data_IF_599566617340
#
_entry.id   IF_599566617340
#
_cell.length_a   1.000
_cell.length_b   1.000
_cell.length_c   1.000
_cell.angle_alpha   90.00
_cell.angle_beta   90.00
_cell.angle_gamma   90.00
#
_symmetry.space_group_name_H-M   'P 1'
#
loop_
_entity.id
_entity.type
_entity.pdbx_description
1 polymer ?
#
# COMPACT_ATOMS: atom_id res chain seq x y z
N UNK A 1 9.19 -5.41 -1.83
CA UNK A 1 9.29 -6.36 -2.85
C UNK A 1 7.44 -6.29 -3.81
N UNK A 2 7.81 -7.02 -4.74
CA UNK A 2 6.27 -6.98 -5.65
C UNK A 2 6.21 -8.16 -6.80
N UNK A 3 4.97 -9.18 -6.93
CA UNK A 3 5.60 -10.23 -7.67
C UNK A 3 4.02 -9.80 -8.59
N UNK A 4 3.92 -10.55 -9.94
CA UNK A 4 2.70 -11.48 -10.70
C UNK A 4 2.91 -10.32 -12.14
N UNK A 5 1.96 -9.70 -12.78
CA UNK A 5 2.11 -9.51 -14.13
C UNK A 5 2.86 -7.84 -14.39
N UNK A 6 2.84 -7.67 -13.56
CA UNK A 6 3.46 -6.07 -13.32
C UNK A 6 4.72 -5.73 -12.37
N UNK A 7 5.60 -6.72 -12.10
CA UNK A 7 6.08 -6.63 -10.79
C UNK A 7 7.36 -6.03 -11.35
N UNK A 8 7.76 -5.45 -12.35
CA UNK A 8 8.90 -5.16 -12.75
C UNK A 8 8.73 -3.23 -12.75
N UNK A 9 7.30 -3.17 -13.09
CA UNK A 9 7.21 -1.70 -12.68
C UNK A 9 6.83 -1.56 -11.33
N UNK A 10 6.34 -2.15 -10.84
CA UNK A 10 6.21 -2.25 -9.24
C UNK A 10 7.46 -1.97 -8.38
N UNK A 11 8.74 -2.92 -8.71
CA UNK A 11 9.63 -2.29 -8.13
C UNK A 11 10.57 -1.20 -8.35
N UNK A 12 10.43 -1.00 -9.85
CA UNK A 12 11.20 0.33 -10.42
C UNK A 12 10.03 1.34 -9.71
N UNK A 13 9.22 1.29 -9.49
CA UNK A 13 8.11 2.47 -8.25
C UNK A 13 9.09 2.75 -7.08
N UNK A 14 8.40 1.52 -6.32
CA UNK A 14 9.12 0.99 -4.49
C UNK A 14 10.67 1.88 -4.84
N UNK A 15 11.29 1.39 -5.73
CA UNK A 15 12.53 1.81 -5.41
C UNK A 15 12.68 3.51 -5.98
N UNK A 16 12.04 4.11 -6.54
CA UNK A 16 12.17 5.42 -6.39
C UNK A 16 12.14 6.05 -5.07
N UNK A 17 10.79 5.60 -4.76
CA UNK A 17 9.68 6.13 -3.77
C UNK A 17 10.85 5.58 -2.53
N UNK A 18 11.46 4.34 -2.17
CA UNK A 18 12.59 4.27 -0.97
C UNK A 18 13.99 4.59 -1.22
N UNK A 19 14.71 5.23 -1.93
CA UNK A 19 15.25 5.75 -2.51
C UNK A 19 16.38 6.41 -1.54
N UNK A 20 15.35 7.65 0.00
CA UNK A 20 16.10 7.90 0.63
C UNK A 20 16.09 7.60 2.01
N UNK A 21 15.44 6.24 2.08
CA UNK A 21 15.28 5.59 3.03
C UNK A 21 14.30 5.95 4.41
N UNK A 22 13.37 6.51 4.12
CA UNK A 22 11.99 7.49 4.67
C UNK A 22 11.61 6.52 5.62
N UNK A 23 11.28 7.21 7.55
CA UNK A 23 10.90 6.30 8.10
C UNK A 23 9.40 6.45 7.89
N UNK A 24 8.90 5.18 7.55
CA UNK A 24 7.74 4.87 7.25
C UNK A 24 6.61 4.16 8.50
N UNK A 25 5.48 5.12 9.27
CA UNK A 25 4.81 4.81 9.53
C UNK A 25 3.94 3.31 9.25
N UNK A 26 3.06 2.76 9.95
CA UNK A 26 2.39 1.50 9.42
C UNK A 26 1.44 2.36 8.69
N UNK A 27 0.68 3.45 8.76
CA UNK A 27 0.14 3.70 7.64
C UNK A 27 0.13 4.30 6.51
N UNK A 28 1.46 5.10 6.49
CA UNK A 28 2.28 5.51 5.49
C UNK A 28 2.99 4.83 4.47
N UNK A 29 3.51 3.17 4.96
CA UNK A 29 3.67 2.09 4.81
C UNK A 29 2.35 1.18 4.16
N UNK A 30 1.16 1.25 4.85
CA UNK A 30 0.02 0.86 3.93
C UNK A 30 -0.18 1.60 2.46
N UNK A 31 -0.49 3.10 2.73
CA UNK A 31 -0.66 3.54 1.96
C UNK A 31 0.64 4.20 0.28
N UNK A 32 1.50 3.42 0.97
CA UNK A 32 2.51 3.47 -0.27
C UNK A 32 2.43 1.99 -1.00
N UNK A 33 2.15 1.24 -0.57
CA UNK A 33 1.41 -0.13 -0.67
C UNK A 33 0.33 0.02 -1.76
N UNK A 34 -0.11 0.65 -1.59
CA UNK A 34 -1.99 1.52 -2.25
C UNK A 34 -1.80 1.82 -3.37
N UNK A 35 -0.74 3.01 -3.20
CA UNK A 35 -0.56 3.80 -4.25
C UNK A 35 0.42 3.60 -5.60
N UNK A 36 1.17 2.44 -4.74
CA UNK A 36 2.10 1.76 -5.81
C UNK A 36 1.24 1.15 -6.48
N UNK A 37 0.52 0.56 -6.19
CA UNK A 37 -0.11 -0.63 -6.74
C UNK A 37 -1.15 -0.01 -7.91
N UNK A 38 -2.09 1.48 -7.62
CA UNK A 38 -2.73 1.93 -8.51
C UNK A 38 -1.93 3.05 -9.42
N UNK A 39 -0.89 3.67 -9.15
CA UNK A 39 0.16 3.77 -10.02
C UNK A 39 0.87 3.06 -11.15
N UNK A 40 1.10 1.64 -11.13
CA UNK A 40 1.20 0.69 -11.91
C UNK A 40 0.35 -0.09 -12.62
N UNK A 41 -0.60 -0.18 -11.78
CA UNK A 41 -1.89 -1.05 -12.69
C UNK A 41 -3.00 0.44 -13.28
N UNK A 42 -3.08 1.65 -13.05
CA UNK A 42 -3.26 2.76 -13.80
C UNK A 42 -5.03 2.77 -13.48
N UNK A 43 -5.38 2.30 -11.78
CA UNK A 43 -6.27 2.00 -11.49
C UNK A 43 -6.96 2.27 -10.01
N UNK A 44 -8.24 3.01 -9.67
CA UNK A 44 -8.31 3.28 -8.60
C UNK A 44 -9.13 2.43 -8.24
N UNK A 45 -8.17 1.85 -7.41
CA UNK A 45 -9.56 1.18 -6.14
C UNK A 45 -10.81 1.00 -5.11
N UNK A 46 -11.82 0.50 -5.08
CA UNK A 46 -12.62 0.48 -4.27
C UNK A 46 -11.92 -0.73 -2.98
N UNK A 47 -12.18 -0.20 -2.37
CA UNK A 47 -11.95 -0.87 -0.64
C UNK A 47 -12.62 -2.50 -1.18
N UNK A 48 -13.43 -2.50 -1.57
CA UNK A 48 -13.52 -4.11 -1.91
C UNK A 48 -13.12 -4.97 -3.17
N UNK A 49 -11.97 -4.28 -3.36
CA UNK A 49 -11.13 -4.64 -4.58
C UNK A 49 -10.00 -5.05 -4.25
N UNK A 50 -9.84 -4.79 -2.74
CA UNK A 50 -8.41 -4.65 -2.23
C UNK A 50 -8.45 -5.99 -0.55
N UNK A 51 -7.60 -6.68 -0.54
CA UNK A 51 -7.10 -7.22 0.30
C UNK A 51 -5.71 -7.16 0.62
N UNK A 52 -5.72 -6.30 2.41
CA UNK A 52 -4.88 -6.44 2.89
C UNK A 52 -4.11 -6.21 3.93
N UNK A 53 -3.22 -7.62 4.53
CA UNK A 53 -2.81 -8.66 5.63
C UNK A 53 -1.67 -7.40 6.20
N UNK A 54 -1.46 -7.48 7.42
CA UNK A 54 -0.33 -6.97 7.85
C UNK A 54 0.01 -7.67 9.47
N UNK A 55 1.72 -7.16 9.60
CA UNK A 55 2.21 -7.53 10.96
C UNK A 55 2.81 -6.16 11.19
N UNK A 56 3.29 -6.19 12.83
CA UNK A 56 3.90 -4.76 13.47
C UNK A 56 3.96 -5.36 14.32
N UNK A 57 5.60 -4.91 15.01
CA UNK A 57 6.40 -5.40 15.78
C UNK A 57 5.27 -4.97 17.67
N UNK A 58 4.50 -4.33 17.32
CA UNK A 58 3.40 -4.48 18.68
C UNK A 58 2.32 -5.70 18.79
N UNK A 59 1.99 -5.96 17.34
CA UNK A 59 0.86 -7.08 17.64
C UNK A 59 1.76 -8.16 15.72
N UNK A 60 2.69 -8.80 16.56
CA UNK A 60 3.09 -9.85 16.13
C UNK A 60 2.21 -11.30 14.92
N UNK A 61 0.78 -11.38 15.60
CA UNK A 61 -0.31 -12.14 14.83
C UNK A 61 -0.60 -11.37 13.34
N UNK A 62 -0.82 -12.31 12.32
CA UNK A 62 -1.23 -11.81 10.88
C UNK A 62 -2.82 -11.46 10.99
N UNK A 63 -2.63 -10.15 10.55
CA UNK A 63 -3.99 -9.47 10.50
C UNK A 63 -4.44 -9.01 9.33
N UNK A 64 -5.81 -9.17 8.56
CA UNK A 64 -6.38 -8.57 7.58
C UNK A 64 -7.03 -7.64 8.00
N UNK A 65 -6.99 -6.35 7.26
CA UNK A 65 -7.79 -5.22 7.39
C UNK A 65 -8.72 -5.38 6.89
N UNK A 66 -10.42 -4.80 7.87
CA UNK A 66 -11.40 -4.53 7.36
C UNK A 66 -11.86 -3.63 6.51
N UNK A 67 -12.52 -3.78 5.34
CA UNK A 67 -13.18 -3.00 4.25
C UNK A 67 -12.81 -1.47 4.79
N UNK A 68 -13.43 -0.81 5.63
CA UNK A 68 -14.07 -0.02 6.61
C UNK A 68 -12.46 0.97 6.70
N UNK A 69 -11.76 -0.28 6.95
CA UNK A 69 -10.18 0.16 7.49
C UNK A 69 -9.24 0.56 5.58
N UNK A 70 -9.90 0.24 5.13
CA UNK A 70 -9.21 0.01 3.71
C UNK A 70 -9.65 1.28 3.16
N UNK A 71 -11.06 1.72 3.62
CA UNK A 71 -11.50 2.58 2.74
C UNK A 71 -11.22 4.33 3.16
N UNK A 72 -10.58 3.81 4.30
CA UNK A 72 -10.15 5.27 5.45
C UNK A 72 -8.99 5.66 4.49
N UNK A 73 -8.07 4.65 4.53
CA UNK A 73 -6.54 4.23 3.72
C UNK A 73 -6.63 4.96 2.32
N UNK A 74 -7.74 4.30 1.90
CA UNK A 74 -8.06 5.36 0.01
C UNK A 74 -8.48 6.41 0.57
N UNK A 75 -9.19 7.30 1.45
CA UNK A 75 -9.33 8.42 1.18
C UNK A 75 -7.98 9.39 2.00
N UNK A 76 -7.74 8.95 2.71
CA UNK A 76 -6.33 9.81 3.08
C UNK A 76 -4.89 9.74 1.99
N UNK A 77 -5.23 8.70 1.25
CA UNK A 77 -4.48 9.03 0.08
C UNK A 77 -4.88 9.78 -0.88
N UNK A 78 -5.81 9.89 -1.41
CA UNK A 78 -7.06 10.92 -1.72
C UNK A 78 -6.67 12.50 -1.65
N UNK A 79 -6.66 12.89 -0.02
CA UNK A 79 -6.13 13.60 0.65
C UNK A 79 -4.91 14.36 0.98
N UNK A 80 -3.88 13.36 0.66
CA UNK A 80 -2.85 13.75 0.69
C UNK A 80 -1.86 14.42 -1.10
N UNK A 81 -3.09 13.67 -2.16
CA UNK A 81 -2.29 14.15 -3.17
C UNK A 81 -2.97 15.75 -3.62
#
# INVERSE_FOLDING_TARGET
>A
TAAGAKQQEALNYLEKKLKKNPELNMEDTIELAITTLSNVLAVDFKAAELEIGIVTKDNTDFRTLSTEEIDDHLQRIVEKD
#
